data_IF_721413528490
#
_entry.id   IF_721413528490
#
_cell.length_a   1.000
_cell.length_b   1.000
_cell.length_c   1.000
_cell.angle_alpha   90.00
_cell.angle_beta   90.00
_cell.angle_gamma   90.00
#
_symmetry.space_group_name_H-M   'P 1'
#
loop_
_entity.id
_entity.type
_entity.pdbx_description
1 polymer ?
#
# COMPACT_ATOMS: atom_id res chain seq x y z
N UNK A 1 2.77 40.43 33.03
CA UNK A 1 2.89 40.78 31.58
C UNK A 1 4.08 40.05 30.89
N UNK A 2 5.35 39.71 31.43
CA UNK A 2 6.53 39.87 30.50
C UNK A 2 6.77 38.15 30.99
N UNK A 3 6.23 37.76 31.84
CA UNK A 3 6.23 36.32 32.43
C UNK A 3 5.15 35.10 31.34
N UNK A 4 4.10 36.07 31.33
CA UNK A 4 3.63 35.12 29.99
C UNK A 4 4.31 34.84 29.05
N UNK A 5 4.48 35.83 28.02
CA UNK A 5 5.08 35.98 26.91
C UNK A 5 6.58 34.81 26.51
N UNK A 6 7.29 34.78 27.84
CA UNK A 6 8.41 33.94 27.46
C UNK A 6 8.27 32.63 27.52
N UNK A 7 7.49 31.36 28.71
CA UNK A 7 6.54 30.79 28.48
C UNK A 7 5.83 30.42 27.01
N UNK A 8 4.82 31.09 26.68
CA UNK A 8 4.58 31.29 25.03
C UNK A 8 5.53 30.10 23.74
N UNK A 9 6.12 31.44 24.18
CA UNK A 9 7.74 31.21 22.97
C UNK A 9 8.38 29.81 23.16
N UNK A 10 8.58 29.80 24.77
CA UNK A 10 9.70 27.80 24.81
C UNK A 10 8.47 26.98 24.37
N UNK A 11 6.96 27.41 24.75
CA UNK A 11 6.45 26.40 23.92
C UNK A 11 5.83 25.72 22.74
N UNK A 12 5.66 27.09 22.08
CA UNK A 12 5.94 27.20 20.71
C UNK A 12 7.35 26.39 20.23
N UNK A 13 8.08 26.88 20.42
CA UNK A 13 9.88 26.13 20.58
C UNK A 13 9.60 24.45 20.18
N UNK A 14 8.68 24.40 21.28
CA UNK A 14 8.48 22.63 21.90
C UNK A 14 7.95 21.77 20.81
N UNK A 15 6.39 22.83 20.86
CA UNK A 15 5.65 22.52 19.52
C UNK A 15 6.47 22.09 18.50
N UNK A 16 6.75 23.30 17.65
CA UNK A 16 7.19 23.20 16.99
C UNK A 16 8.47 21.71 16.46
N UNK A 17 9.38 21.45 17.59
CA UNK A 17 10.13 20.34 17.41
C UNK A 17 9.62 19.06 17.42
N UNK A 18 8.38 18.76 18.38
CA UNK A 18 7.60 17.82 18.11
C UNK A 18 7.38 17.66 16.69
N UNK A 19 6.31 18.68 16.17
CA UNK A 19 5.68 18.73 15.08
C UNK A 19 6.87 18.06 13.35
N UNK A 20 8.19 18.58 13.89
CA UNK A 20 9.31 18.17 13.03
C UNK A 20 9.26 16.85 13.09
N UNK A 21 9.57 16.40 14.04
CA UNK A 21 9.74 15.09 14.59
C UNK A 21 8.84 13.92 14.13
N UNK A 22 7.54 14.47 14.11
CA UNK A 22 6.45 13.29 13.77
C UNK A 22 6.85 13.50 12.51
N UNK A 23 6.65 14.76 11.59
CA UNK A 23 7.25 14.77 9.94
C UNK A 23 8.24 13.76 9.89
N UNK A 24 9.45 13.91 10.63
CA UNK A 24 9.99 13.03 9.75
C UNK A 24 9.77 11.78 10.59
N UNK A 25 9.08 11.01 11.30
CA UNK A 25 8.96 10.13 11.45
C UNK A 25 8.10 9.47 10.26
N UNK A 26 7.02 10.05 9.96
CA UNK A 26 5.95 9.45 9.21
C UNK A 26 6.92 9.62 7.40
N UNK A 27 7.81 10.48 7.26
CA UNK A 27 8.75 10.20 5.94
C UNK A 27 9.76 8.85 6.41
N UNK A 28 10.35 8.83 7.31
CA UNK A 28 11.06 7.60 7.40
C UNK A 28 10.04 6.21 7.52
N UNK A 29 8.95 6.02 8.12
CA UNK A 29 7.98 4.92 7.58
C UNK A 29 7.42 4.82 6.23
N UNK A 30 7.18 5.98 5.87
CA UNK A 30 6.59 5.54 4.24
C UNK A 30 7.83 4.69 3.87
N UNK A 31 9.45 5.31 3.95
CA UNK A 31 10.16 4.98 3.09
C UNK A 31 10.54 3.53 3.48
N UNK A 32 10.21 3.21 4.65
CA UNK A 32 10.90 1.78 4.89
C UNK A 32 9.45 0.72 4.26
N UNK A 33 8.13 1.59 4.52
CA UNK A 33 7.10 1.07 3.57
C UNK A 33 7.46 0.25 1.77
N UNK A 34 7.65 2.07 1.46
CA UNK A 34 8.46 1.45 0.08
C UNK A 34 9.51 0.58 -0.31
N UNK A 35 10.16 0.39 0.94
CA UNK A 35 11.16 -0.41 0.64
C UNK A 35 10.90 -1.80 1.02
N UNK A 36 9.99 -2.38 1.97
CA UNK A 36 10.06 -3.44 2.76
C UNK A 36 9.24 -4.44 1.51
N UNK A 37 8.53 -3.32 0.60
CA UNK A 37 7.35 -3.78 -0.43
C UNK A 37 6.16 -4.92 0.18
N UNK A 38 6.21 -5.56 1.17
CA UNK A 38 5.29 -6.59 1.86
C UNK A 38 5.31 -5.80 3.73
N UNK A 39 3.86 -6.14 3.94
CA UNK A 39 3.72 -5.73 5.08
C UNK A 39 4.24 -6.30 6.39
N UNK A 40 4.02 -7.71 6.50
CA UNK A 40 5.35 -8.15 7.29
C UNK A 40 6.78 -7.80 7.83
N UNK A 41 7.55 -7.79 6.36
CA UNK A 41 8.99 -6.64 6.45
C UNK A 41 8.68 -5.56 6.62
N UNK A 42 7.82 -4.66 5.88
CA UNK A 42 8.10 -3.43 6.58
C UNK A 42 7.84 -3.33 7.89
N UNK A 43 7.34 -4.02 8.78
CA UNK A 43 6.80 -4.20 9.83
C UNK A 43 8.49 -4.56 10.80
N UNK A 44 9.09 -5.70 10.70
CA UNK A 44 9.80 -5.57 11.09
C UNK A 44 11.25 -4.83 10.91
N UNK A 45 11.77 -4.14 9.67
CA UNK A 45 12.00 -3.51 9.89
C UNK A 45 12.00 -2.19 10.24
N UNK A 46 10.81 -1.92 10.41
CA UNK A 46 10.19 -0.37 10.87
C UNK A 46 10.92 -0.90 12.70
N UNK A 47 10.04 -2.12 13.27
CA UNK A 47 10.41 -2.31 14.57
C UNK A 47 12.34 -1.95 15.39
N UNK A 48 12.90 -2.30 14.04
CA UNK A 48 14.75 -2.55 14.06
C UNK A 48 15.11 -1.42 13.97
N UNK A 49 14.38 -0.36 12.99
CA UNK A 49 14.67 1.14 12.43
C UNK A 49 14.91 1.78 13.76
N UNK A 50 13.63 1.45 14.27
CA UNK A 50 13.58 2.55 15.75
C UNK A 50 14.52 1.99 16.80
N UNK A 51 14.30 1.00 17.32
CA UNK A 51 15.71 0.53 18.45
C UNK A 51 16.72 1.02 17.63
N UNK A 52 17.48 0.84 16.49
CA UNK A 52 18.17 1.47 16.18
C UNK A 52 18.52 2.98 16.39
N UNK A 53 17.75 3.90 15.92
CA UNK A 53 17.05 5.41 16.31
C UNK A 53 17.80 5.55 17.73
N UNK A 54 17.40 4.98 18.58
CA UNK A 54 17.27 5.14 20.07
C UNK A 54 18.28 4.91 20.96
N UNK A 55 18.88 3.63 20.31
CA UNK A 55 20.56 3.18 20.27
C UNK A 55 21.31 4.59 19.97
N UNK A 56 21.35 4.92 18.91
CA UNK A 56 22.25 5.85 17.83
C UNK A 56 21.90 7.34 18.74
N UNK A 57 20.87 7.71 19.16
CA UNK A 57 20.50 8.85 19.84
C UNK A 57 21.40 9.65 21.16
N UNK A 58 21.51 8.67 21.97
CA UNK A 58 22.38 8.59 23.10
C UNK A 58 22.00 9.08 24.03
N UNK A 59 20.84 8.36 23.76
CA UNK A 59 19.46 7.86 25.37
C UNK A 59 20.16 6.77 26.07
N UNK A 60 21.41 7.17 26.91
CA UNK A 60 21.96 6.14 28.33
C UNK A 60 20.41 5.74 28.81
N UNK A 61 19.72 4.50 28.45
CA UNK A 61 18.80 3.77 29.27
C UNK A 61 20.04 3.27 30.43
N UNK A 62 19.61 3.91 31.69
CA UNK A 62 19.89 2.85 32.91
C UNK A 62 19.49 1.44 32.62
N UNK A 63 20.33 0.81 32.67
CA UNK A 63 19.88 -0.67 32.75
C UNK A 63 18.64 -1.14 33.57
N UNK A 64 18.47 -0.65 34.52
CA UNK A 64 17.33 -1.08 35.25
C UNK A 64 15.84 -0.83 34.39
N UNK A 65 15.63 0.09 33.53
CA UNK A 65 14.68 0.94 32.80
C UNK A 65 14.53 -0.13 31.68
N UNK A 66 15.81 -0.38 30.93
CA UNK A 66 15.45 -0.82 29.43
C UNK A 66 14.85 -1.94 29.76
N UNK A 67 15.02 -3.18 30.59
CA UNK A 67 14.42 -4.65 30.71
C UNK A 67 13.14 -4.04 31.04
N UNK A 68 12.30 -3.58 31.77
CA UNK A 68 11.15 -3.27 31.88
C UNK A 68 10.29 -3.05 30.69
N UNK A 69 10.36 -1.75 29.75
CA UNK A 69 9.70 -1.18 28.86
C UNK A 69 10.07 -2.71 27.42
N UNK A 70 10.45 -3.81 27.60
CA UNK A 70 10.91 -4.61 26.18
C UNK A 70 10.65 -5.73 26.39
N UNK A 71 10.47 -6.13 27.68
CA UNK A 71 9.63 -7.38 28.16
C UNK A 71 8.66 -8.40 27.12
N UNK A 72 8.03 -7.35 26.63
CA UNK A 72 7.01 -7.68 25.29
C UNK A 72 7.86 -8.04 24.02
N UNK A 73 8.70 -8.31 23.75
CA UNK A 73 9.09 -9.08 22.15
C UNK A 73 10.43 -9.72 22.41
N UNK A 74 10.13 -11.46 22.22
CA UNK A 74 11.52 -11.80 22.62
C UNK A 74 12.43 -11.99 21.42
N UNK A 75 12.24 -11.63 19.88
CA UNK A 75 13.22 -11.17 19.04
C UNK A 75 14.00 -10.02 19.31
N UNK A 76 13.84 -9.05 20.35
CA UNK A 76 14.86 -8.14 20.40
C UNK A 76 15.28 -8.64 21.80
N UNK A 77 15.10 -9.48 22.41
CA UNK A 77 16.27 -9.70 23.31
C UNK A 77 17.46 -10.36 22.96
N UNK A 78 17.39 -10.87 22.10
CA UNK A 78 18.63 -11.64 21.18
C UNK A 78 19.46 -10.72 20.96
N UNK A 79 19.35 -10.02 20.08
CA UNK A 79 20.02 -8.71 19.57
C UNK A 79 20.60 -7.74 20.84
N UNK A 80 20.17 -7.21 21.77
CA UNK A 80 20.16 -6.73 22.83
C UNK A 80 21.72 -7.17 23.81
N UNK A 81 21.40 -8.70 23.71
CA UNK A 81 22.38 -9.03 24.44
C UNK A 81 23.87 -9.29 23.87
N UNK A 82 23.97 -9.25 22.26
CA UNK A 82 24.97 -8.89 21.04
C UNK A 82 25.50 -7.60 21.93
N UNK A 83 24.61 -6.47 22.01
CA UNK A 83 24.97 -5.09 22.12
C UNK A 83 25.55 -4.67 23.48
N UNK A 84 24.86 -5.14 24.89
CA UNK A 84 25.34 -4.81 26.16
C UNK A 84 26.88 -5.85 26.53
N UNK A 85 27.25 -6.73 25.35
CA UNK A 85 28.62 -7.28 25.46
C UNK A 85 29.42 -6.43 24.85
N UNK A 86 28.65 -5.47 23.64
CA UNK A 86 29.85 -4.56 23.28
C UNK A 86 29.43 -3.37 23.71
N UNK A 87 29.12 -2.99 24.64
CA UNK A 87 29.31 -1.83 25.47
C UNK A 87 29.93 -1.75 27.34
N UNK A 88 30.35 -3.18 27.15
CA UNK A 88 31.39 -3.32 28.07
C UNK A 88 32.61 -2.39 28.05
N UNK A 89 33.29 -2.38 26.53
CA UNK A 89 34.12 -2.07 26.28
C UNK A 89 34.59 -0.19 25.65
N UNK A 90 34.19 0.04 27.18
CA UNK A 90 34.43 1.66 27.00
C UNK A 90 35.39 2.41 27.01
N UNK A 91 36.36 1.73 26.43
CA UNK A 91 38.00 2.63 26.41
C UNK A 91 38.27 2.59 24.90
N UNK A 92 37.38 1.77 23.61
CA UNK A 92 38.23 1.36 22.48
C UNK A 92 36.80 1.71 21.19
N UNK A 93 36.48 2.93 21.44
CA UNK A 93 35.42 3.62 20.09
C UNK A 93 36.36 3.48 19.14
N UNK A 94 35.78 2.94 18.06
CA UNK A 94 36.30 3.27 16.68
C UNK A 94 35.92 4.59 16.16
N UNK A 95 36.57 5.32 15.82
CA UNK A 95 36.33 7.01 15.30
C UNK A 95 34.77 6.28 14.25
N UNK A 96 34.65 5.85 13.38
CA UNK A 96 33.21 5.61 12.51
C UNK A 96 32.63 5.63 13.30
N UNK A 97 32.61 4.98 14.15
CA UNK A 97 31.27 4.66 15.09
C UNK A 97 30.55 6.17 15.64
N UNK A 98 31.06 6.95 15.67
CA UNK A 98 30.52 8.42 16.35
C UNK A 98 30.04 8.62 14.73
N UNK A 99 30.31 8.44 13.91
CA UNK A 99 29.57 8.50 12.56
C UNK A 99 27.86 8.38 12.93
N UNK A 100 27.84 7.10 13.49
CA UNK A 100 26.36 6.07 13.82
C UNK A 100 25.45 7.72 14.68
N UNK A 101 25.83 8.37 15.31
CA UNK A 101 25.64 9.54 16.18
C UNK A 101 25.19 10.68 15.56
N UNK A 102 26.03 10.58 14.33
CA UNK A 102 25.44 12.02 13.87
C UNK A 102 25.04 11.76 12.57
N UNK A 103 24.39 10.62 11.97
CA UNK A 103 23.42 9.71 11.22
C UNK A 103 21.91 10.10 11.87
N UNK A 104 22.09 9.73 13.22
CA UNK A 104 20.69 9.90 13.58
C UNK A 104 19.95 10.98 13.88
N UNK A 105 19.07 11.41 13.29
CA UNK A 105 17.87 12.09 13.53
C UNK A 105 17.62 12.60 15.12
N UNK A 106 17.31 11.78 15.59
CA UNK A 106 17.10 11.88 16.62
C UNK A 106 18.06 12.10 17.54
N UNK A 107 18.78 11.89 17.76
CA UNK A 107 20.32 13.07 18.20
C UNK A 107 19.70 14.61 18.14
N UNK A 108 19.68 14.58 17.25
CA UNK A 108 19.65 16.44 17.00
C UNK A 108 18.19 16.78 17.70
N UNK A 109 17.05 16.11 17.62
CA UNK A 109 15.57 16.36 18.44
C UNK A 109 15.82 16.41 19.77
N UNK A 110 16.79 15.02 20.10
CA UNK A 110 16.34 15.22 22.12
C UNK A 110 17.76 16.02 22.46
N UNK A 111 18.59 16.41 21.50
CA UNK A 111 19.79 17.67 22.04
C UNK A 111 18.65 19.16 21.83
N UNK A 112 18.05 19.37 20.81
CA UNK A 112 17.33 20.68 20.99
C UNK A 112 15.96 20.90 22.10
N UNK A 113 15.32 19.74 22.16
CA UNK A 113 14.34 19.49 23.39
C UNK A 113 14.87 19.92 24.22
N UNK A 114 16.23 19.08 24.55
CA UNK A 114 17.05 19.53 26.25
C UNK A 114 17.91 20.50 26.26
N UNK A 115 18.20 21.46 25.11
CA UNK A 115 18.24 22.76 25.07
C UNK A 115 17.57 23.71 25.62
N UNK A 116 15.89 23.39 24.73
CA UNK A 116 14.98 24.26 24.59
C UNK A 116 14.24 23.77 26.06
N UNK A 117 14.52 23.18 27.17
CA UNK A 117 14.04 22.87 28.32
C UNK A 117 15.29 23.26 29.43
N UNK A 118 16.44 22.84 28.96
CA UNK A 118 17.17 23.49 30.54
C UNK A 118 17.92 24.92 30.18
N UNK A 119 17.67 25.25 29.53
CA UNK A 119 17.99 27.25 28.88
C UNK A 119 16.08 27.50 29.57
N UNK A 120 16.12 27.31 30.53
CA UNK A 120 14.65 27.88 31.35
C UNK A 120 15.39 28.82 32.88
N UNK A 121 14.47 29.83 33.02
CA UNK A 121 15.26 30.56 34.06
C UNK A 121 15.07 29.57 35.29
N UNK A 122 14.11 28.70 35.68
CA UNK A 122 14.19 27.78 36.78
C UNK A 122 15.65 27.17 36.35
N UNK A 123 16.38 27.32 36.04
CA UNK A 123 17.81 26.22 35.30
C UNK A 123 19.04 27.35 36.00
N UNK A 124 18.71 28.57 35.75
CA UNK A 124 20.06 29.63 35.68
C UNK A 124 20.48 29.86 36.86
N UNK A 125 20.07 29.14 37.84
CA UNK A 125 20.81 28.97 39.08
C UNK A 125 22.51 28.63 39.06
N UNK A 126 23.46 28.93 39.47
CA UNK A 126 24.30 28.77 39.70
C UNK A 126 24.86 27.62 40.87
N UNK A 127 25.15 26.45 40.70
CA UNK A 127 25.78 25.69 41.79
C UNK A 127 26.69 26.07 42.45
N UNK A 128 27.00 25.95 43.72
CA UNK A 128 27.71 26.48 45.11
C UNK A 128 29.07 26.56 44.71
N UNK A 129 29.79 25.36 43.54
CA UNK A 129 31.16 25.23 43.15
C UNK A 129 31.49 24.94 42.05
N UNK A 130 30.23 25.93 41.06
CA UNK A 130 30.53 25.59 39.78
C UNK A 130 30.28 26.93 39.03
N UNK A 131 31.23 27.24 37.91
CA UNK A 131 31.04 28.31 37.10
C UNK A 131 30.10 28.66 36.20
N UNK A 132 29.10 27.54 35.89
CA UNK A 132 28.00 27.60 34.77
C UNK A 132 26.67 27.88 35.30
N UNK A 133 25.23 27.74 34.77
CA UNK A 133 24.36 27.44 35.26
C UNK A 133 23.93 26.21 34.83
N UNK A 134 23.11 25.40 36.20
CA UNK A 134 22.69 24.23 36.51
C UNK A 134 22.25 23.49 34.99
N UNK A 135 21.32 24.30 34.34
CA UNK A 135 20.93 23.73 32.81
C UNK A 135 21.58 22.56 32.29
N UNK A 136 23.17 23.85 31.76
CA UNK A 136 24.19 23.65 31.12
C UNK A 136 25.42 22.15 31.65
N UNK A 137 25.25 22.54 32.82
CA UNK A 137 25.87 21.45 34.00
C UNK A 137 25.30 19.73 33.64
N UNK A 138 23.89 19.85 34.00
CA UNK A 138 23.01 18.91 33.18
C UNK A 138 23.23 18.52 32.13
N UNK A 139 22.95 19.48 31.28
CA UNK A 139 22.80 18.80 29.44
C UNK A 139 24.26 18.42 29.68
N UNK A 140 25.55 18.64 29.91
CA UNK A 140 26.82 18.38 29.91
C UNK A 140 27.27 17.00 30.53
N UNK A 141 26.54 16.75 31.62
CA UNK A 141 26.72 15.86 32.44
C UNK A 141 26.33 14.37 31.26
N UNK A 142 25.14 14.66 30.81
CA UNK A 142 24.23 13.26 30.01
C UNK A 142 24.90 13.42 28.40
N UNK A 143 26.41 14.07 28.48
CA UNK A 143 26.83 14.40 26.95
C UNK A 143 26.28 14.67 25.61
N UNK A 144 25.18 15.29 26.29
CA UNK A 144 24.83 16.37 25.24
C UNK A 144 25.11 18.27 25.28
N UNK A 145 24.97 18.46 23.92
CA UNK A 145 25.57 19.96 23.58
C UNK A 145 24.78 20.88 24.36
N UNK A 146 25.19 21.75 25.55
CA UNK A 146 24.29 22.97 25.87
C UNK A 146 24.09 24.11 25.31
N UNK A 147 25.16 24.53 24.21
CA UNK A 147 24.63 25.88 23.52
C UNK A 147 23.30 26.09 23.12
N UNK A 148 22.53 27.41 22.97
CA UNK A 148 21.54 28.07 22.87
C UNK A 148 21.03 27.47 21.04
N UNK A 149 22.61 27.78 20.34
CA UNK A 149 22.34 27.49 18.54
C UNK A 149 22.06 26.26 18.24
N UNK A 150 22.50 24.90 19.44
CA UNK A 150 22.11 23.90 18.97
C UNK A 150 20.16 23.81 18.36
N UNK A 151 19.76 24.65 19.06
CA UNK A 151 18.13 24.07 18.76
C UNK A 151 18.01 24.53 17.60
N UNK A 152 18.23 25.19 16.43
CA UNK A 152 18.47 25.98 15.58
C UNK A 152 18.98 24.47 14.91
N UNK A 153 20.06 24.41 14.76
CA UNK A 153 20.17 23.25 13.93
C UNK A 153 20.26 22.01 14.06
N UNK A 154 19.37 21.83 15.24
CA UNK A 154 18.46 20.40 15.26
C UNK A 154 16.87 20.67 14.23
N UNK A 155 16.79 21.88 14.32
CA UNK A 155 15.34 22.16 13.49
C UNK A 155 15.70 21.97 11.96
N UNK A 156 16.95 22.69 11.57
CA UNK A 156 17.57 22.58 10.44
C UNK A 156 17.59 21.11 9.83
N UNK A 157 18.19 20.45 10.36
CA UNK A 157 18.34 18.84 10.56
C UNK A 157 17.29 18.05 10.30
N UNK A 158 16.44 18.40 11.10
CA UNK A 158 14.97 18.02 11.16
C UNK A 158 14.44 17.91 9.69
N UNK A 159 14.46 19.11 9.28
CA UNK A 159 14.11 19.78 8.10
C UNK A 159 14.59 18.82 6.81
N UNK A 160 16.04 19.05 7.37
CA UNK A 160 16.77 17.78 6.53
C UNK A 160 16.47 16.86 5.81
N UNK A 161 16.34 16.12 7.41
CA UNK A 161 15.73 14.59 6.88
C UNK A 161 14.67 14.04 6.48
N UNK A 162 13.25 15.12 7.33
CA UNK A 162 12.01 15.42 5.96
C UNK A 162 12.32 14.95 4.79
N UNK A 163 13.04 16.18 3.99
CA UNK A 163 13.15 15.75 2.85
C UNK A 163 14.23 14.90 2.55
N UNK A 164 15.21 14.54 2.62
CA UNK A 164 16.18 13.23 2.61
C UNK A 164 15.33 11.86 2.80
N UNK A 165 14.57 11.70 3.67
CA UNK A 165 13.67 10.40 3.71
C UNK A 165 12.50 10.37 2.56
N UNK A 166 11.57 11.70 2.20
CA UNK A 166 10.77 11.47 1.32
C UNK A 166 11.18 11.77 -0.02
N UNK A 167 12.08 12.45 -0.60
CA UNK A 167 12.88 11.81 -1.79
C UNK A 167 13.49 10.23 -2.29
N UNK A 168 13.78 9.75 -0.86
CA UNK A 168 14.09 8.33 -0.49
C UNK A 168 12.88 7.51 -0.77
N UNK A 169 11.71 8.28 -0.27
CA UNK A 169 10.50 7.39 -0.92
C UNK A 169 10.23 7.43 -1.95
N UNK A 170 9.73 8.75 -2.88
CA UNK A 170 9.74 9.34 -3.90
C UNK A 170 10.76 8.03 -5.33
N UNK A 171 11.77 8.01 -4.82
CA UNK A 171 13.08 7.05 -5.47
C UNK A 171 12.12 5.72 -5.38
N UNK A 172 12.26 5.21 -4.31
CA UNK A 172 11.63 4.03 -3.70
C UNK A 172 10.69 3.56 -4.78
N UNK A 173 9.61 4.24 -4.50
CA UNK A 173 8.17 4.33 -5.98
C UNK A 173 8.62 4.71 -7.08
N UNK A 174 9.59 5.24 -7.90
CA UNK A 174 9.49 5.19 -9.13
C UNK A 174 10.47 4.16 -9.77
N UNK A 175 11.53 3.31 -8.58
CA UNK A 175 12.79 2.52 -9.07
C UNK A 175 12.23 1.23 -8.59
N UNK A 176 11.80 0.60 -7.13
CA UNK A 176 10.97 -0.36 -6.95
C UNK A 176 9.73 -1.08 -7.48
N UNK A 177 9.58 -1.92 -8.56
CA UNK A 177 8.46 -2.29 -9.10
C UNK A 177 7.76 -3.54 -7.67
N UNK A 178 6.41 -3.64 -7.99
CA UNK A 178 6.14 -4.25 -7.07
C UNK A 178 6.76 -6.11 -7.02
N UNK A 179 7.46 -6.76 -5.92
CA UNK A 179 7.90 -7.88 -5.99
C UNK A 179 6.37 -8.87 -6.16
N UNK A 180 6.63 -9.03 -7.21
CA UNK A 180 5.33 -10.42 -7.67
C UNK A 180 4.79 -9.60 -9.36
N UNK A 181 4.84 -10.91 -10.28
CA UNK A 181 3.69 -10.86 -11.28
C UNK A 181 2.74 -11.48 -10.76
N UNK A 182 1.29 -11.25 -10.69
CA UNK A 182 0.40 -11.94 -10.05
C UNK A 182 1.02 -14.09 -10.21
N UNK A 183 1.45 -14.69 -9.95
CA UNK A 183 1.27 -16.12 -10.31
C UNK A 183 0.14 -16.84 -9.51
N UNK A 184 -0.72 -17.46 -10.22
CA UNK A 184 -1.90 -18.30 -9.75
C UNK A 184 -1.46 -19.36 -9.01
N UNK A 185 -2.16 -19.32 -7.73
CA UNK A 185 -1.67 -20.20 -6.99
C UNK A 185 -3.24 -21.10 -6.69
N UNK A 186 -3.07 -21.71 -7.14
CA UNK A 186 -4.30 -22.98 -7.43
C UNK A 186 -4.05 -23.68 -6.05
N UNK A 187 -5.44 -23.32 -5.34
CA UNK A 187 -5.74 -24.08 -4.09
C UNK A 187 -6.90 -25.11 -4.39
N UNK A 188 -6.58 -27.00 -3.69
CA UNK A 188 -7.14 -27.74 -3.89
C UNK A 188 -8.35 -27.58 -2.78
N UNK A 189 -9.32 -27.95 -3.04
CA UNK A 189 -10.80 -28.68 -2.44
C UNK A 189 -10.62 -28.36 -1.00
N UNK A 190 -12.09 -27.80 -1.29
CA UNK A 190 -13.20 -28.89 -0.39
C UNK A 190 -14.52 -28.73 -0.31
N UNK A 191 -15.55 -29.76 -0.20
CA UNK A 191 -17.20 -30.23 -0.67
C UNK A 191 -17.72 -29.72 0.42
N UNK A 192 -19.04 -29.38 -0.36
CA UNK A 192 -20.26 -29.77 0.84
C UNK A 192 -20.84 -28.13 1.75
N UNK A 193 -22.12 -27.58 0.77
CA UNK A 193 -23.52 -27.84 1.67
C UNK A 193 -24.66 -27.41 1.01
N UNK A 194 -25.73 -27.84 1.59
CA UNK A 194 -26.94 -27.93 1.01
C UNK A 194 -27.75 -27.06 0.45
N UNK A 195 -28.62 -27.50 -0.68
CA UNK A 195 -29.50 -26.59 -0.99
C UNK A 195 -30.88 -26.11 -0.36
N UNK A 196 -31.43 -24.70 -0.48
CA UNK A 196 -32.59 -24.34 0.05
C UNK A 196 -33.15 -23.71 -1.47
N UNK A 197 -34.43 -24.47 -1.26
CA UNK A 197 -35.22 -23.57 -2.48
C UNK A 197 -36.51 -22.81 -1.61
N UNK A 198 -36.62 -21.65 -1.95
CA UNK A 198 -37.91 -21.24 -2.12
C UNK A 198 -37.78 -19.91 -3.06
N UNK A 199 -38.77 -19.32 -3.58
CA UNK A 199 -40.09 -19.68 -3.88
C UNK A 199 -40.73 -18.24 -5.03
N UNK A 200 -41.02 -18.92 -6.04
CA UNK A 200 -41.56 -17.43 -6.88
C UNK A 200 -42.65 -16.85 -6.78
N UNK A 201 -42.78 -15.44 -7.05
CA UNK A 201 -43.97 -15.00 -7.06
C UNK A 201 -43.71 -13.41 -7.58
N UNK A 202 -44.77 -13.28 -8.50
CA UNK A 202 -44.27 -12.23 -9.97
C UNK A 202 -44.64 -10.53 -9.38
N UNK A 203 -44.30 -10.03 -10.67
CA UNK A 203 -44.18 -8.65 -10.54
C UNK A 203 -43.46 -7.60 -11.48
N UNK A 204 -43.42 -7.98 -12.66
CA UNK A 204 -42.93 -7.23 -13.61
C UNK A 204 -42.63 -5.66 -13.53
N UNK A 205 -41.59 -5.25 -13.01
CA UNK A 205 -41.45 -3.53 -14.15
C UNK A 205 -40.11 -3.97 -14.47
N UNK A 206 -40.20 -4.13 -15.52
CA UNK A 206 -38.55 -3.79 -16.35
C UNK A 206 -37.72 -2.55 -15.97
N UNK A 207 -36.85 -2.56 -14.51
CA UNK A 207 -36.35 -1.45 -14.29
C UNK A 207 -34.99 -1.90 -15.78
N UNK A 208 -34.96 -0.94 -16.27
CA UNK A 208 -33.43 -0.64 -16.96
C UNK A 208 -32.73 -0.06 -15.78
N UNK A 209 -31.42 -0.19 -16.02
CA UNK A 209 -30.48 0.69 -15.74
C UNK A 209 -30.52 1.73 -15.99
N UNK A 210 -30.29 2.72 -14.74
CA UNK A 210 -30.85 4.38 -14.54
C UNK A 210 -29.61 5.15 -15.48
N UNK A 211 -28.62 4.52 -15.84
CA UNK A 211 -27.64 5.39 -16.60
C UNK A 211 -27.45 4.94 -18.05
N UNK A 212 -27.63 5.56 -19.06
CA UNK A 212 -27.42 5.28 -20.20
C UNK A 212 -26.39 4.21 -20.38
N UNK A 213 -26.68 3.71 -21.57
CA UNK A 213 -25.60 2.67 -21.83
C UNK A 213 -25.34 2.12 -23.31
N UNK A 214 -24.61 2.62 -23.53
CA UNK A 214 -23.78 2.55 -25.23
C UNK A 214 -23.54 1.09 -25.42
N UNK A 215 -23.73 0.33 -26.44
CA UNK A 215 -23.43 -1.04 -26.75
C UNK A 215 -22.12 -1.26 -27.78
N UNK A 216 -21.21 -1.68 -26.99
CA UNK A 216 -19.54 -1.69 -28.02
C UNK A 216 -19.28 -2.91 -28.76
N UNK A 217 -18.93 -3.67 -29.92
CA UNK A 217 -18.61 -4.29 -30.32
C UNK A 217 -17.13 -4.16 -30.58
N UNK A 218 -16.12 -5.52 -30.40
CA UNK A 218 -14.76 -5.75 -30.16
C UNK A 218 -14.55 -6.27 -31.66
N UNK A 219 -13.86 -5.73 -32.70
CA UNK A 219 -13.05 -7.03 -33.49
C UNK A 219 -11.51 -7.14 -33.13
N UNK A 220 -11.03 -8.27 -33.85
CA UNK A 220 -9.64 -8.52 -33.63
C UNK A 220 -9.35 -9.27 -35.07
N UNK A 221 -8.31 -9.21 -35.46
CA UNK A 221 -7.75 -9.63 -36.77
C UNK A 221 -6.10 -9.70 -36.66
N UNK A 222 -6.04 -11.12 -36.80
CA UNK A 222 -4.14 -11.59 -37.05
C UNK A 222 -3.60 -11.90 -35.89
N UNK A 223 -4.28 -11.36 -34.59
CA UNK A 223 -3.55 -10.63 -33.52
C UNK A 223 -2.28 -11.90 -32.99
N UNK A 224 -1.55 -11.60 -33.22
CA UNK A 224 -0.46 -12.29 -32.39
C UNK A 224 0.65 -11.63 -31.33
N UNK A 225 0.65 -12.58 -30.17
CA UNK A 225 1.49 -12.17 -29.10
C UNK A 225 2.37 -13.08 -28.64
N UNK A 226 3.69 -12.50 -28.61
CA UNK A 226 5.04 -12.35 -28.11
C UNK A 226 5.52 -12.31 -27.41
N UNK A 227 6.51 -13.40 -26.44
CA UNK A 227 7.36 -12.86 -25.57
C UNK A 227 8.55 -12.98 -25.60
N UNK A 228 9.67 -12.29 -24.72
CA UNK A 228 11.14 -12.86 -24.86
C UNK A 228 11.40 -14.09 -23.80
N UNK A 229 12.22 -14.71 -25.31
CA UNK A 229 12.11 -16.15 -24.40
C UNK A 229 12.58 -16.51 -23.05
N UNK A 230 11.96 -16.79 -22.11
CA UNK A 230 12.79 -17.42 -20.54
C UNK A 230 13.94 -18.01 -20.54
N UNK A 231 14.69 -17.21 -19.47
CA UNK A 231 16.06 -18.13 -19.18
C UNK A 231 15.94 -19.59 -19.27
N UNK A 232 14.89 -19.96 -18.65
CA UNK A 232 15.05 -21.22 -18.17
C UNK A 232 14.69 -21.94 -19.81
N UNK A 233 14.09 -22.14 -20.74
CA UNK A 233 13.88 -22.72 -22.11
C UNK A 233 14.93 -22.70 -23.12
N UNK A 234 16.12 -21.34 -22.79
CA UNK A 234 17.09 -21.03 -23.55
C UNK A 234 18.06 -22.06 -23.08
N UNK A 235 18.38 -22.10 -22.26
CA UNK A 235 19.00 -23.00 -21.35
C UNK A 235 19.13 -24.35 -21.87
N UNK A 236 17.54 -25.31 -22.43
CA UNK A 236 17.29 -25.99 -23.07
C UNK A 236 17.91 -26.10 -24.53
N UNK A 237 18.61 -25.09 -24.89
CA UNK A 237 18.83 -25.34 -26.53
C UNK A 237 18.00 -24.71 -27.21
N UNK A 238 17.19 -23.69 -26.83
CA UNK A 238 15.80 -22.94 -28.10
C UNK A 238 17.04 -22.07 -28.35
N UNK A 239 16.43 -22.29 -29.88
CA UNK A 239 17.36 -21.22 -31.02
C UNK A 239 16.77 -19.68 -30.77
N UNK A 240 15.27 -19.54 -30.94
CA UNK A 240 14.37 -18.72 -30.87
C UNK A 240 14.60 -17.32 -29.95
N UNK A 241 14.76 -16.12 -30.10
CA UNK A 241 14.75 -15.57 -29.21
C UNK A 241 13.22 -14.78 -28.82
N UNK A 242 12.11 -15.69 -29.34
CA UNK A 242 10.57 -14.88 -29.01
C UNK A 242 9.94 -16.06 -28.86
N UNK A 243 9.07 -16.35 -27.76
CA UNK A 243 8.56 -17.47 -27.45
C UNK A 243 6.66 -16.70 -28.24
N UNK A 244 6.56 -17.47 -29.46
CA UNK A 244 5.03 -16.68 -29.66
C UNK A 244 3.77 -17.73 -28.79
N UNK A 245 2.83 -17.33 -27.92
CA UNK A 245 2.08 -17.62 -27.31
C UNK A 245 0.70 -17.59 -27.76
N UNK A 246 0.13 -16.28 -28.82
CA UNK A 246 -0.94 -16.55 -29.59
C UNK A 246 -0.88 -16.28 -31.19
N UNK A 247 -1.11 -17.19 -32.14
CA UNK A 247 -0.93 -17.51 -33.33
C UNK A 247 -2.11 -17.01 -34.30
N UNK A 248 -1.77 -16.07 -34.70
CA UNK A 248 -2.71 -15.38 -35.51
C UNK A 248 -4.17 -15.13 -35.01
N UNK A 249 -4.47 -15.21 -34.09
CA UNK A 249 -5.78 -15.00 -33.73
C UNK A 249 -7.29 -14.02 -34.42
N UNK A 250 -8.09 -14.56 -34.77
CA UNK A 250 -8.73 -13.24 -35.51
C UNK A 250 -10.38 -13.65 -35.00
N UNK A 251 -11.48 -12.73 -34.56
CA UNK A 251 -12.48 -12.77 -34.01
C UNK A 251 -13.66 -11.67 -33.66
N UNK A 252 -14.70 -11.39 -33.39
CA UNK A 252 -15.51 -10.59 -33.52
C UNK A 252 -16.47 -10.40 -32.21
N UNK A 253 -16.72 -9.86 -31.50
CA UNK A 253 -17.48 -9.97 -30.00
C UNK A 253 -18.83 -9.32 -30.20
N UNK A 254 -20.30 -9.42 -30.60
CA UNK A 254 -20.82 -8.53 -30.73
C UNK A 254 -21.67 -8.22 -29.50
N UNK A 255 -22.20 -7.01 -29.60
CA UNK A 255 -22.86 -6.40 -27.84
C UNK A 255 -24.33 -7.44 -27.65
N UNK A 256 -24.66 -7.67 -26.26
CA UNK A 256 -25.51 -8.41 -26.51
C UNK A 256 -25.60 -10.28 -26.03
N UNK A 257 -24.38 -10.28 -26.71
CA UNK A 257 -24.34 -11.97 -26.72
C UNK A 257 -23.40 -12.04 -25.31
N UNK A 258 -23.85 -12.99 -24.91
CA UNK A 258 -22.83 -13.51 -23.80
C UNK A 258 -21.77 -14.58 -24.87
N UNK A 259 -20.57 -14.49 -25.04
CA UNK A 259 -19.63 -15.44 -25.72
C UNK A 259 -18.70 -16.00 -24.55
N UNK A 260 -18.36 -17.45 -24.85
CA UNK A 260 -18.03 -17.88 -23.90
C UNK A 260 -16.47 -18.59 -24.73
N UNK A 261 -15.47 -18.25 -23.93
CA UNK A 261 -14.15 -18.46 -24.65
C UNK A 261 -14.07 -20.21 -24.02
N UNK A 262 -13.85 -21.14 -24.43
CA UNK A 262 -13.48 -22.49 -24.00
C UNK A 262 -12.62 -23.08 -25.10
N UNK A 263 -11.32 -23.69 -24.20
CA UNK A 263 -10.27 -24.37 -24.54
C UNK A 263 -9.79 -25.28 -23.59
N UNK A 264 -8.50 -26.15 -23.70
CA UNK A 264 -7.92 -26.67 -22.44
C UNK A 264 -6.71 -25.71 -21.94
N UNK A 265 -6.58 -26.42 -20.86
CA UNK A 265 -5.68 -25.09 -19.73
C UNK A 265 -4.14 -25.34 -20.41
N UNK A 266 -3.48 -24.13 -20.62
CA UNK A 266 -2.49 -23.60 -21.40
C UNK A 266 -2.52 -22.94 -22.99
N UNK A 267 -4.06 -23.16 -23.38
CA UNK A 267 -4.49 -23.22 -24.66
C UNK A 267 -4.07 -21.42 -24.95
N UNK A 268 -3.92 -20.15 -23.65
CA UNK A 268 -3.74 -19.04 -23.97
C UNK A 268 -5.04 -18.36 -24.12
N UNK A 269 -5.80 -18.66 -23.07
CA UNK A 269 -7.35 -17.90 -23.29
C UNK A 269 -7.38 -17.22 -21.96
N UNK A 270 -7.10 -16.93 -21.15
CA UNK A 270 -6.30 -16.00 -20.43
C UNK A 270 -5.91 -14.82 -20.89
N UNK A 271 -4.36 -15.36 -21.62
CA UNK A 271 -3.63 -14.37 -22.33
C UNK A 271 -4.04 -13.55 -23.64
N UNK A 272 -5.27 -14.76 -24.72
CA UNK A 272 -6.38 -13.70 -25.18
C UNK A 272 -6.77 -12.33 -24.58
N UNK A 273 -7.88 -12.90 -23.30
CA UNK A 273 -8.59 -11.94 -22.69
C UNK A 273 -7.56 -10.85 -22.30
N UNK A 274 -6.37 -10.90 -21.79
CA UNK A 274 -5.90 -10.02 -21.30
C UNK A 274 -5.10 -9.12 -22.64
N UNK A 275 -4.91 -9.60 -23.50
CA UNK A 275 -4.23 -8.62 -24.62
C UNK A 275 -5.77 -7.57 -25.10
N UNK A 276 -6.55 -8.68 -25.29
CA UNK A 276 -7.62 -8.13 -25.50
C UNK A 276 -8.17 -6.76 -24.33
N UNK A 277 -8.35 -7.03 -23.37
CA UNK A 277 -8.39 -5.79 -21.93
C UNK A 277 -7.03 -4.81 -22.38
N UNK A 278 -5.81 -5.13 -22.61
CA UNK A 278 -4.70 -4.28 -22.98
C UNK A 278 -3.79 -4.43 -21.71
N UNK A 279 -4.13 -5.52 -20.57
CA UNK A 279 -3.48 -6.08 -18.96
C UNK A 279 -1.89 -5.97 -19.50
N UNK A 280 -1.44 -6.78 -20.88
CA UNK A 280 -0.67 -6.84 -20.77
C UNK A 280 0.35 -5.71 -21.27
N UNK A 281 1.36 -5.76 -19.87
CA UNK A 281 2.48 -4.27 -20.60
C UNK A 281 3.64 -4.99 -20.65
N UNK A 282 3.98 -6.00 -20.99
CA UNK A 282 5.38 -6.82 -21.69
C UNK A 282 4.57 -7.82 -22.80
N UNK A 283 5.53 -7.31 -23.57
CA UNK A 283 5.81 -8.39 -24.46
C UNK A 283 5.32 -7.78 -26.39
N UNK A 284 5.31 -8.70 -26.88
CA UNK A 284 5.15 -7.41 -28.32
C UNK A 284 3.86 -8.13 -29.21
N UNK A 285 2.93 -7.14 -29.31
CA UNK A 285 1.63 -7.56 -29.61
C UNK A 285 1.22 -6.88 -31.20
N UNK A 286 1.19 -7.76 -32.23
CA UNK A 286 0.75 -7.44 -33.40
C UNK A 286 -0.68 -7.36 -33.94
N UNK A 287 -1.25 -7.63 -35.51
CA UNK A 287 -2.40 -7.36 -35.57
C UNK A 287 -3.35 -6.09 -34.75
N UNK A 288 -4.74 -6.29 -35.77
CA UNK A 288 -5.53 -5.17 -35.48
C UNK A 288 -6.55 -5.09 -34.59
N UNK A 289 -6.68 -4.22 -33.04
CA UNK A 289 -7.98 -4.45 -32.84
C UNK A 289 -8.98 -3.10 -32.56
N UNK A 290 -9.73 -3.33 -33.02
CA UNK A 290 -10.87 -2.26 -33.42
C UNK A 290 -12.08 -2.40 -32.33
N UNK A 291 -12.30 -1.38 -31.86
CA UNK A 291 -13.76 -1.20 -30.93
C UNK A 291 -14.51 -0.34 -31.89
N UNK A 292 -15.87 -0.80 -31.98
CA UNK A 292 -16.97 -0.33 -32.67
C UNK A 292 -16.34 0.14 -33.95
N UNK A 293 -15.31 -0.74 -34.74
CA UNK A 293 -14.64 -0.05 -36.13
C UNK A 293 -13.62 0.78 -36.07
N UNK A 294 -13.46 1.52 -34.85
CA UNK A 294 -12.31 2.06 -34.68
C UNK A 294 -11.13 2.07 -33.97
N UNK A 295 -10.00 1.86 -34.25
CA UNK A 295 -8.46 1.23 -33.52
C UNK A 295 -8.63 1.63 -32.27
N UNK A 296 -7.99 0.61 -31.01
CA UNK A 296 -8.15 0.52 -30.20
C UNK A 296 -7.50 1.53 -28.92
N UNK A 297 -7.82 2.29 -28.32
CA UNK A 297 -6.96 3.17 -27.56
C UNK A 297 -6.93 2.53 -25.75
N UNK A 298 -6.02 2.42 -25.52
CA UNK A 298 -6.08 1.84 -23.90
C UNK A 298 -6.64 3.02 -22.82
N UNK A 299 -6.68 4.13 -22.95
CA UNK A 299 -7.13 5.05 -21.97
C UNK A 299 -8.54 5.42 -22.14
N UNK A 300 -8.82 5.09 -23.51
CA UNK A 300 -10.53 4.89 -23.65
C UNK A 300 -11.18 4.06 -23.28
N UNK A 301 -10.61 3.14 -23.91
CA UNK A 301 -11.27 1.88 -23.57
C UNK A 301 -11.25 1.10 -21.79
N UNK A 302 -10.03 1.08 -21.50
CA UNK A 302 -9.96 1.02 -19.96
C UNK A 302 -11.32 1.52 -19.13
N UNK A 303 -12.30 2.73 -20.09
CA UNK A 303 -13.19 3.66 -19.20
C UNK A 303 -14.65 2.76 -19.13
N UNK A 304 -14.53 2.14 -20.76
CA UNK A 304 -15.78 1.29 -21.31
C UNK A 304 -15.78 0.19 -20.76
N UNK A 305 -14.66 -0.64 -20.05
CA UNK A 305 -14.06 -1.76 -20.23
C UNK A 305 -14.27 -2.27 -18.56
N UNK A 306 -15.22 -3.41 -18.28
CA UNK A 306 -14.85 -3.88 -16.87
C UNK A 306 -14.04 -5.43 -17.06
N UNK A 307 -12.81 -5.80 -16.35
CA UNK A 307 -12.38 -6.91 -15.85
C UNK A 307 -12.51 -7.42 -14.78
N UNK A 308 -12.99 -8.51 -14.31
CA UNK A 308 -13.00 -9.85 -13.38
C UNK A 308 -11.56 -10.84 -13.32
N UNK A 309 -11.02 -10.10 -12.26
CA UNK A 309 -9.77 -11.08 -11.93
C UNK A 309 -10.01 -12.25 -11.35
N UNK A 310 -9.24 -13.46 -11.78
CA UNK A 310 -9.18 -14.67 -11.29
C UNK A 310 -8.99 -14.77 -9.74
N UNK A 311 -8.46 -13.91 -8.94
CA UNK A 311 -8.35 -14.01 -7.59
C UNK A 311 -9.04 -12.63 -7.44
N UNK A 312 -9.69 -12.76 -5.98
CA UNK A 312 -10.80 -11.41 -5.76
C UNK A 312 -9.97 -10.76 -4.83
N UNK A 313 -9.87 -9.50 -5.50
CA UNK A 313 -8.49 -7.98 -4.56
C UNK A 313 -9.95 -7.07 -3.85
N UNK A 314 -9.56 -7.32 -2.91
CA UNK A 314 -10.73 -6.30 -1.89
C UNK A 314 -9.95 -5.87 -0.70
N UNK A 315 -10.36 -4.27 -0.38
CA UNK A 315 -9.97 -4.12 1.33
C UNK A 315 -10.29 -4.87 1.94
N UNK A 316 -9.79 -5.64 3.07
CA UNK A 316 -10.82 -6.61 3.98
C UNK A 316 -11.50 -6.02 5.40
N UNK A 317 -11.40 -4.20 5.46
CA UNK A 317 -11.68 -3.85 6.19
C UNK A 317 -12.89 -2.70 6.08
N UNK A 318 -13.45 -2.53 4.83
CA UNK A 318 -14.76 -2.15 4.07
C UNK A 318 -15.63 -3.13 4.30
N UNK A 319 -16.84 -2.47 4.16
CA UNK A 319 -17.98 -3.00 3.92
C UNK A 319 -18.56 -3.30 2.20
N UNK A 320 -19.20 -4.25 2.60
CA UNK A 320 -19.71 -4.70 0.67
C UNK A 320 -20.61 -3.25 0.06
N UNK A 321 -21.34 -2.34 0.98
CA UNK A 321 -21.69 -1.11 0.32
C UNK A 321 -20.53 -0.24 0.09
N UNK A 322 -20.11 0.14 0.82
CA UNK A 322 -18.75 1.15 0.95
C UNK A 322 -17.53 0.42 -0.47
N UNK A 323 -17.59 -0.71 -0.84
CA UNK A 323 -16.68 -1.03 -1.73
C UNK A 323 -17.37 -0.54 -3.21
N UNK A 324 -18.48 -1.02 -2.76
CA UNK A 324 -19.31 -0.71 -4.40
C UNK A 324 -19.40 1.14 -4.75
N UNK A 325 -19.89 1.66 -3.09
CA UNK A 325 -19.69 3.27 -3.30
C UNK A 325 -18.78 3.60 -3.69
N UNK A 326 -17.45 3.42 -3.37
CA UNK A 326 -15.84 3.75 -4.10
C UNK A 326 -15.80 3.37 -4.70
N UNK A 327 -16.09 2.41 -5.49
CA UNK A 327 -16.20 2.03 -6.76
C UNK A 327 -16.62 2.90 -8.17
N UNK A 328 -18.06 3.29 -7.52
CA UNK A 328 -18.95 4.30 -7.78
C UNK A 328 -18.48 5.82 -8.49
N UNK A 329 -18.07 6.14 -7.29
CA UNK A 329 -17.32 7.53 -6.92
C UNK A 329 -16.11 7.47 -8.09
N UNK A 330 -15.46 6.87 -8.29
CA UNK A 330 -14.08 6.89 -9.16
C UNK A 330 -13.89 6.51 -10.42
N UNK A 331 -15.46 5.78 -11.44
CA UNK A 331 -15.58 5.61 -12.65
C UNK A 331 -16.63 5.77 -13.01
N UNK A 332 -17.49 6.29 -12.24
CA UNK A 332 -18.89 7.07 -12.65
C UNK A 332 -18.14 8.14 -13.14
N UNK A 333 -18.70 9.11 -14.42
CA UNK A 333 -18.17 10.85 -14.76
C UNK A 333 -18.99 11.29 -13.67
N UNK A 334 -18.60 12.53 -13.38
CA UNK A 334 -18.91 13.75 -12.87
C UNK A 334 -20.41 14.07 -12.49
N UNK A 335 -21.17 14.13 -13.98
CA UNK A 335 -22.31 14.50 -14.26
C UNK A 335 -23.28 13.91 -13.75
N UNK A 336 -22.58 12.11 -13.57
CA UNK A 336 -24.53 11.61 -12.70
C UNK A 336 -24.40 12.12 -10.92
N UNK A 337 -25.78 12.26 -10.90
CA UNK A 337 -25.91 12.84 -9.45
C UNK A 337 -26.08 12.27 -8.36
N UNK A 338 -25.39 12.41 -7.16
CA UNK A 338 -25.36 11.76 -6.11
C UNK A 338 -26.53 10.52 -5.79
N UNK A 339 -27.68 11.33 -6.20
CA UNK A 339 -29.15 10.36 -5.79
C UNK A 339 -28.75 9.12 -7.18
N UNK A 340 -28.71 9.52 -8.11
CA UNK A 340 -28.91 8.89 -9.04
C UNK A 340 -27.71 7.72 -8.85
N UNK A 341 -26.09 8.41 -8.59
CA UNK A 341 -25.56 7.62 -8.22
C UNK A 341 -25.50 6.41 -7.19
N UNK A 342 -26.15 6.60 -6.22
CA UNK A 342 -26.63 5.79 -5.58
C UNK A 342 -27.71 4.98 -5.54
N UNK A 343 -28.80 5.34 -6.19
CA UNK A 343 -29.78 4.42 -6.85
C UNK A 343 -28.71 3.13 -7.80
N UNK A 344 -28.68 3.79 -8.34
CA UNK A 344 -27.41 2.59 -9.30
C UNK A 344 -26.85 1.37 -8.53
N UNK A 345 -26.20 1.81 -7.51
CA UNK A 345 -25.15 1.40 -6.47
C UNK A 345 -26.57 0.29 -5.78
N UNK A 346 -27.66 0.73 -5.58
CA UNK A 346 -28.88 -0.16 -5.00
C UNK A 346 -28.83 -1.45 -6.19
N UNK A 347 -29.64 -1.07 -7.07
CA UNK A 347 -30.04 -1.84 -7.93
C UNK A 347 -29.14 -2.94 -8.65
N UNK A 348 -27.50 -2.72 -8.70
CA UNK A 348 -26.85 -3.36 -8.79
C UNK A 348 -26.23 -4.52 -7.53
N UNK A 349 -26.69 -3.99 -6.22
CA UNK A 349 -26.29 -4.86 -5.31
C UNK A 349 -27.20 -5.88 -5.42
N UNK A 350 -28.80 -5.53 -5.61
CA UNK A 350 -29.83 -6.47 -5.89
C UNK A 350 -29.86 -6.93 -7.21
N UNK A 351 -29.28 -6.55 -7.87
CA UNK A 351 -28.58 -7.66 -9.22
C UNK A 351 -28.02 -8.94 -8.97
N UNK A 352 -26.98 -8.58 -8.13
CA UNK A 352 -26.06 -10.03 -7.58
C UNK A 352 -26.19 -9.95 -6.25
N UNK A 353 -27.52 -9.86 -5.86
CA UNK A 353 -27.87 -10.94 -4.45
C UNK A 353 -27.32 -10.08 -3.12
N UNK A 354 -26.37 -9.24 -2.93
CA UNK A 354 -25.78 -8.87 -2.00
C UNK A 354 -26.55 -8.41 -1.07
N UNK A 355 -27.48 -7.53 -1.24
CA UNK A 355 -28.82 -7.18 -0.46
C UNK A 355 -29.01 -6.71 0.97
N UNK A 356 -28.52 -8.48 1.89
CA UNK A 356 -28.72 -9.06 3.07
C UNK A 356 -27.05 -8.53 3.38
N UNK A 357 -26.48 -8.89 2.56
CA UNK A 357 -24.40 -8.52 3.04
C UNK A 357 -24.14 -7.12 2.93
N UNK A 358 -25.30 -6.10 2.70
CA UNK A 358 -24.88 -4.97 2.21
C UNK A 358 -23.89 -4.03 3.80
N UNK A 359 -24.38 -4.57 4.81
CA UNK A 359 -23.23 -4.10 6.07
C UNK A 359 -22.32 -4.89 6.52
N UNK A 360 -22.02 -5.67 6.07
CA UNK A 360 -21.06 -7.20 5.99
C UNK A 360 -19.93 -6.77 5.96
N UNK A 361 -18.57 -6.54 6.51
CA UNK A 361 -17.47 -6.21 6.41
C UNK A 361 -16.96 -7.50 5.55
N UNK A 362 -15.97 -7.12 4.32
CA UNK A 362 -15.53 -7.90 3.13
C UNK A 362 -14.46 -8.80 3.80
N UNK A 363 -13.62 -8.65 4.96
CA UNK A 363 -13.00 -9.59 5.82
C UNK A 363 -12.19 -10.53 4.33
N UNK A 364 -10.77 -10.95 5.42
CA UNK A 364 -9.83 -11.47 4.71
C UNK A 364 -9.91 -13.15 4.24
N UNK A 365 -9.89 -13.19 2.91
CA UNK A 365 -10.02 -14.66 2.08
C UNK A 365 -9.80 -16.16 3.25
N UNK A 366 -10.37 -16.51 3.11
CA UNK A 366 -10.36 -17.74 3.81
C UNK A 366 -10.51 -17.71 5.52
N UNK A 367 -10.63 -16.75 6.20
CA UNK A 367 -10.20 -16.29 7.60
C UNK A 367 -11.53 -15.50 8.14
N UNK A 368 -12.09 -14.78 7.58
CA UNK A 368 -13.45 -14.23 8.38
C UNK A 368 -14.10 -13.30 6.95
N UNK A 369 -15.01 -12.92 7.30
CA UNK A 369 -16.10 -11.89 6.14
C UNK A 369 -16.98 -12.79 5.41
N UNK A 370 -16.92 -12.52 3.84
CA UNK A 370 -17.48 -12.91 3.16
C UNK A 370 -17.26 -14.87 2.53
N UNK A 371 -18.25 -15.16 2.08
CA UNK A 371 -17.21 -16.66 1.19
C UNK A 371 -17.21 -16.19 0.13
N UNK A 372 -16.13 -17.47 -0.55
CA UNK A 372 -15.65 -17.30 -1.53
C UNK A 372 -16.38 -17.05 -2.82
N UNK A 373 -17.74 -17.58 -3.03
CA UNK A 373 -18.59 -17.17 -4.03
C UNK A 373 -19.22 -15.74 -4.06
N UNK A 374 -19.82 -15.19 -2.35
CA UNK A 374 -19.98 -13.50 -2.09
C UNK A 374 -18.98 -12.77 -2.27
N UNK A 375 -17.76 -13.19 -2.28
CA UNK A 375 -16.58 -12.38 -2.83
C UNK A 375 -16.37 -12.36 -3.93
N UNK A 376 -16.99 -13.28 -5.44
CA UNK A 376 -16.74 -13.27 -6.23
C UNK A 376 -17.62 -12.68 -6.59
N UNK A 377 -19.01 -12.35 -6.13
CA UNK A 377 -20.04 -11.34 -6.73
C UNK A 377 -19.57 -10.01 -6.60
N UNK A 378 -19.41 -10.24 -5.41
CA UNK A 378 -18.85 -8.39 -5.24
C UNK A 378 -17.73 -7.79 -6.11
N UNK A 379 -17.18 -8.73 -6.36
CA UNK A 379 -15.78 -8.95 -7.78
C UNK A 379 -16.73 -8.16 -9.16
N UNK A 380 -17.69 -8.83 -9.43
CA UNK A 380 -18.78 -8.99 -10.67
C UNK A 380 -19.36 -7.49 -10.21
N UNK A 381 -19.75 -7.08 -9.15
CA UNK A 381 -20.90 -5.47 -8.13
C UNK A 381 -19.32 -4.84 -8.47
N UNK A 382 -18.04 -4.77 -8.29
CA UNK A 382 -17.90 -3.68 -8.09
C UNK A 382 -17.35 -2.87 -9.93
N UNK A 383 -17.17 -4.24 -10.45
CA UNK A 383 -16.89 -4.02 -12.34
C UNK A 383 -18.42 -3.34 -12.58
N UNK A 384 -19.17 -3.76 -12.33
CA UNK A 384 -21.05 -3.72 -12.92
C UNK A 384 -20.93 -2.30 -12.35
N UNK A 385 -20.76 -1.89 -11.38
CA UNK A 385 -21.12 -0.21 -10.91
C UNK A 385 -20.32 0.79 -11.64
N UNK A 386 -19.29 0.32 -12.38
CA UNK A 386 -18.95 1.05 -14.00
C UNK A 386 -19.92 1.74 -14.24
N UNK A 387 -20.95 1.00 -14.85
CA UNK A 387 -21.61 1.06 -16.19
C UNK A 387 -20.85 1.04 -17.58
N UNK A 388 -19.85 -0.44 -17.47
CA UNK A 388 -19.12 -0.93 -18.68
C UNK A 388 -19.64 -0.98 -19.18
N UNK A 389 -19.25 -0.65 -21.06
CA UNK A 389 -19.88 -1.41 -22.17
C UNK A 389 -19.79 -2.88 -22.71
N UNK A 390 -18.26 -3.18 -22.05
CA UNK A 390 -18.20 -5.36 -22.22
C UNK A 390 -17.53 -5.97 -21.13
N UNK A 391 -17.62 -6.69 -20.38
CA UNK A 391 -16.89 -6.88 -19.70
C UNK A 391 -16.14 -8.21 -19.82
N UNK A 392 -14.77 -8.39 -19.28
CA UNK A 392 -14.47 -9.81 -19.24
C UNK A 392 -14.72 -10.32 -18.06
N UNK A 393 -14.99 -12.00 -17.84
CA UNK A 393 -14.69 -12.54 -16.56
C UNK A 393 -13.58 -13.57 -16.95
N UNK A 394 -12.66 -13.51 -15.94
CA UNK A 394 -11.78 -14.71 -16.34
C UNK A 394 -12.48 -15.83 -15.10
N UNK A 395 -12.44 -17.47 -15.55
CA UNK A 395 -12.88 -18.30 -15.09
C UNK A 395 -13.90 -17.42 -13.45
N UNK A 396 -15.19 -16.96 -13.97
CA UNK A 396 -16.46 -16.81 -12.98
C UNK A 396 -16.88 -18.32 -12.17
N UNK A 397 -16.73 -18.87 -12.57
CA UNK A 397 -17.43 -20.37 -11.82
C UNK A 397 -16.42 -21.57 -11.27
N UNK A 398 -14.90 -21.07 -11.35
CA UNK A 398 -13.92 -22.14 -10.66
C UNK A 398 -14.56 -22.38 -9.06
N UNK A 399 -15.29 -21.46 -8.52
CA UNK A 399 -15.83 -21.28 -7.18
C UNK A 399 -17.00 -21.84 -7.08
N UNK A 400 -17.87 -21.58 -7.76
CA UNK A 400 -19.26 -21.77 -7.57
C UNK A 400 -20.00 -22.59 -7.50
#
# INVERSE_FOLDING_TARGET
MFIKGLWLCRLFKQFLLLVLVHQMALGLFRFIGAAGRTMGVATTFGAFALVLQFALSGFVLSRSMFYCVLKKSFLVQSYIYLFSILHDATDDVKKWWIWGYWISPLMYSVNSILVNEFDGKKWEHIAPNGAEPLGHAVVRSRRFFPDAYWYWIGVVALIGFIIIFNLCYSIGLAYLNPFGKPQVMISEDDENVQLIEESETEGEKKKGMVLPFEPHSITFDNVVYSVDMPQEIKDQGSTEDRLVLLKGVSGAFRPGVLTALMGVSGAGKTTLMDVLAGRKTGGYIDGDINISGYPKKQETFARISGYCEQNDIHSPYITVYESLVYSAWLRLPQDVDKNNRKMFVEEVMELVELTPLRSALVGLPGVNGLSTEQCKRLTIAVELVANPSIIFMDEPNESC
#
